data_IF_494782946781
#
_entry.id   IF_494782946781
#
_cell.length_a   1.000
_cell.length_b   1.000
_cell.length_c   1.000
_cell.angle_alpha   90.00
_cell.angle_beta   90.00
_cell.angle_gamma   90.00
#
_symmetry.space_group_name_H-M   'P 1'
#
loop_
_entity.id
_entity.type
_entity.pdbx_description
1 polymer ?
#
# COMPACT_ATOMS: atom_id res chain seq x y z
N UNK A 1 7.97 14.68 -9.80
CA UNK A 1 6.99 15.62 -10.20
C UNK A 1 7.59 17.24 -9.91
N UNK A 2 7.29 18.32 -10.71
CA UNK A 2 7.72 19.51 -10.82
C UNK A 2 7.24 19.69 -9.18
N UNK A 3 8.43 20.98 -8.79
CA UNK A 3 7.56 21.52 -7.27
C UNK A 3 6.24 22.51 -7.66
N UNK A 4 5.91 22.44 -6.66
CA UNK A 4 4.42 22.71 -6.64
C UNK A 4 3.33 22.37 -6.95
N UNK A 5 3.45 21.32 -7.61
CA UNK A 5 2.41 20.22 -8.28
C UNK A 5 1.45 19.93 -7.31
N UNK A 6 0.69 19.76 -7.50
CA UNK A 6 -0.55 18.88 -6.31
C UNK A 6 -1.61 17.64 -7.43
N UNK A 7 -1.81 16.43 -6.64
CA UNK A 7 -2.38 15.24 -7.43
C UNK A 7 -3.52 15.12 -6.18
N UNK A 8 -4.25 14.81 -6.82
CA UNK A 8 -5.31 14.37 -5.76
C UNK A 8 -5.65 12.52 -6.82
N UNK A 9 -5.89 11.78 -5.83
CA UNK A 9 -6.08 10.36 -6.39
C UNK A 9 -7.18 10.22 -5.79
N UNK A 10 -8.32 8.97 -6.35
CA UNK A 10 -9.53 8.74 -5.64
C UNK A 10 -9.02 7.19 -6.19
N UNK A 11 -9.07 6.03 -5.18
CA UNK A 11 -8.70 4.51 -5.91
C UNK A 11 -9.87 4.17 -5.23
N UNK A 12 -10.36 2.85 -5.95
CA UNK A 12 -11.25 1.64 -5.89
C UNK A 12 -10.61 0.64 -5.79
N UNK A 13 -10.90 -0.21 -5.04
CA UNK A 13 -10.44 -1.69 -4.42
C UNK A 13 -11.26 -2.15 -4.32
N UNK A 14 -11.28 -3.78 -4.78
CA UNK A 14 -12.40 -4.67 -4.77
C UNK A 14 -11.05 -5.88 -4.66
N UNK A 15 -11.26 -6.54 -3.35
CA UNK A 15 -10.43 -7.74 -3.18
C UNK A 15 -11.19 -9.18 -2.31
N UNK A 16 -10.64 -10.24 -3.04
CA UNK A 16 -10.57 -11.37 -2.25
C UNK A 16 -9.48 -11.61 -1.56
N UNK A 17 -9.44 -11.79 -0.15
CA UNK A 17 -8.39 -12.01 0.37
C UNK A 17 -8.77 -12.96 1.78
N UNK A 18 -7.65 -13.38 2.80
CA UNK A 18 -8.17 -13.55 4.04
C UNK A 18 -7.57 -12.66 4.75
N UNK A 19 -7.58 -11.20 4.66
CA UNK A 19 -6.60 -10.18 5.42
C UNK A 19 -7.92 -8.51 5.71
N UNK A 20 -8.02 -7.81 6.39
CA UNK A 20 -8.38 -6.47 6.22
C UNK A 20 -7.19 -5.89 5.13
N UNK A 21 -7.43 -4.51 5.40
CA UNK A 21 -6.70 -3.62 4.67
C UNK A 21 -5.29 -3.64 4.51
N UNK A 22 -4.80 -4.19 5.80
CA UNK A 22 -3.46 -4.67 6.28
C UNK A 22 -3.01 -5.71 6.10
N UNK A 23 -2.43 -6.54 5.22
CA UNK A 23 -1.69 -7.60 5.10
C UNK A 23 -1.33 -7.90 6.17
N UNK A 24 -0.34 -7.17 6.98
CA UNK A 24 -0.23 -7.75 8.24
C UNK A 24 -1.04 -8.71 9.23
N UNK A 25 -2.53 -8.15 8.93
CA UNK A 25 -3.73 -8.53 9.55
C UNK A 25 -4.38 -10.33 9.29
N UNK A 26 -3.71 -10.54 8.31
CA UNK A 26 -3.97 -12.03 7.51
C UNK A 26 -4.32 -12.93 8.69
N UNK A 27 -5.51 -13.89 8.29
CA UNK A 27 -6.06 -14.30 9.10
C UNK A 27 -6.32 -15.88 8.82
N UNK A 28 -5.59 -17.13 8.94
CA UNK A 28 -5.10 -18.00 8.48
C UNK A 28 -7.05 -18.78 8.29
N UNK A 29 -7.39 -19.54 7.34
CA UNK A 29 -9.13 -19.82 7.33
C UNK A 29 -9.97 -18.88 7.32
N UNK A 30 -10.10 -17.62 6.94
CA UNK A 30 -10.64 -16.66 6.63
C UNK A 30 -11.19 -16.26 5.20
N UNK A 31 -12.46 -15.86 4.75
CA UNK A 31 -12.32 -15.54 3.59
C UNK A 31 -13.31 -14.08 3.64
N UNK A 32 -12.80 -13.29 3.36
CA UNK A 32 -12.68 -11.66 3.46
C UNK A 32 -13.14 -11.21 2.31
N UNK A 33 -13.91 -10.07 1.43
CA UNK A 33 -13.80 -9.43 0.65
C UNK A 33 -13.77 -8.03 1.32
N UNK A 34 -12.66 -7.37 0.26
CA UNK A 34 -12.56 -6.15 0.90
C UNK A 34 -12.91 -4.82 -0.11
N UNK A 35 -14.00 -4.11 -0.22
CA UNK A 35 -14.20 -3.02 -0.86
C UNK A 35 -13.89 -1.60 -0.46
N UNK A 36 -13.20 -1.00 -0.65
CA UNK A 36 -12.46 -0.30 -0.19
C UNK A 36 -12.56 1.04 -1.39
N UNK A 37 -12.89 2.31 -1.00
CA UNK A 37 -12.40 3.77 -1.73
C UNK A 37 -10.76 4.45 -1.24
N UNK A 38 -10.05 4.74 -1.53
CA UNK A 38 -9.30 5.42 -1.17
C UNK A 38 -8.18 6.90 -1.50
N UNK A 39 -9.02 7.74 -0.85
CA UNK A 39 -8.68 9.54 -1.06
C UNK A 39 -7.21 9.69 -0.55
N UNK A 40 -6.63 10.09 -1.60
CA UNK A 40 -5.14 10.77 -1.43
C UNK A 40 -4.71 11.96 -2.16
N UNK A 41 -4.36 12.95 -1.12
CA UNK A 41 -3.74 14.31 -1.57
C UNK A 41 -2.47 14.43 -1.66
N UNK A 42 -1.75 14.51 -2.81
CA UNK A 42 0.01 14.53 -2.54
C UNK A 42 0.39 16.23 -3.43
N UNK A 43 1.42 17.21 -2.70
CA UNK A 43 1.77 17.80 -2.94
C UNK A 43 3.38 17.98 -2.77
N UNK A 44 3.78 18.17 -4.69
CA UNK A 44 5.28 18.39 -4.18
C UNK A 44 6.38 19.27 -3.74
N UNK A 45 7.12 19.69 -3.06
CA UNK A 45 7.90 20.74 -2.27
C UNK A 45 9.39 20.34 -3.11
N UNK A 46 10.11 21.54 -2.62
CA UNK A 46 11.45 21.74 -2.54
C UNK A 46 11.94 21.47 -0.94
N UNK A 47 13.02 20.13 -0.92
CA UNK A 47 13.53 20.04 0.28
C UNK A 47 15.16 20.34 0.20
N UNK A 48 15.76 21.00 0.41
CA UNK A 48 17.25 20.97 0.13
C UNK A 48 17.56 21.20 -0.94
N UNK A 49 16.62 21.76 -2.07
CA UNK A 49 17.03 22.25 -3.26
C UNK A 49 17.04 20.38 -4.21
N UNK A 50 16.09 19.29 -3.60
CA UNK A 50 15.49 18.58 -4.17
C UNK A 50 14.39 18.08 -3.82
N UNK A 51 13.44 17.49 -4.90
CA UNK A 51 12.17 17.42 -5.17
C UNK A 51 11.72 16.41 -4.28
N UNK A 52 10.83 16.75 -3.01
CA UNK A 52 10.22 15.82 -1.78
C UNK A 52 8.61 16.22 -2.19
N UNK A 53 7.70 15.00 -1.60
CA UNK A 53 6.63 15.12 -1.90
C UNK A 53 5.83 14.58 -0.29
N UNK A 54 4.81 15.35 -0.01
CA UNK A 54 4.32 15.14 0.94
C UNK A 54 2.40 14.47 0.73
N UNK A 55 1.94 13.18 1.10
CA UNK A 55 0.69 12.38 0.36
C UNK A 55 0.14 12.73 1.95
N UNK A 56 -1.48 12.79 2.11
CA UNK A 56 -2.51 12.36 3.22
C UNK A 56 -3.03 11.45 2.60
N UNK A 57 -3.59 9.85 2.76
CA UNK A 57 -4.24 9.14 2.59
C UNK A 57 -5.29 8.64 3.04
N UNK A 58 -6.16 8.74 2.98
CA UNK A 58 -7.64 8.31 3.53
C UNK A 58 -8.95 6.99 3.12
N UNK A 59 -8.38 5.93 3.47
CA UNK A 59 -9.30 4.81 3.30
C UNK A 59 -10.55 5.18 3.59
N UNK A 60 -11.50 4.83 3.08
CA UNK A 60 -13.21 4.04 3.43
C UNK A 60 -13.53 2.74 2.59
N UNK A 61 -14.47 2.47 3.31
CA UNK A 61 -15.28 1.65 2.61
C UNK A 61 -16.03 0.62 3.95
N UNK A 62 -15.70 -1.13 3.45
CA UNK A 62 -16.15 -1.77 3.84
C UNK A 62 -15.58 -3.42 3.52
N UNK A 63 -14.83 -3.92 5.09
CA UNK A 63 -14.75 -5.66 5.21
C UNK A 63 -15.35 -6.14 5.06
N UNK A 64 -16.32 -7.48 4.25
CA UNK A 64 -16.85 -8.40 5.37
C UNK A 64 -15.92 -9.21 5.14
N UNK A 65 -16.52 -10.42 5.83
CA UNK A 65 -15.74 -12.09 6.16
C UNK A 65 -16.06 -12.95 7.00
N UNK A 66 -15.87 -14.25 6.52
CA UNK A 66 -16.43 -15.21 7.31
C UNK A 66 -15.02 -15.86 7.57
N UNK A 67 -15.35 -16.52 8.73
CA UNK A 67 -14.22 -17.14 9.58
C UNK A 67 -14.70 -18.60 10.34
N UNK A 68 -14.11 -19.92 9.93
CA UNK A 68 -14.26 -21.24 9.96
C UNK A 68 -13.90 -21.66 10.92
N UNK A 69 -14.23 -22.10 12.19
CA UNK A 69 -13.81 -22.48 13.70
C UNK A 69 -13.95 -23.93 13.98
N UNK A 70 -12.66 -24.91 13.75
CA UNK A 70 -13.10 -25.94 13.98
C UNK A 70 -13.43 -26.10 15.82
N UNK A 71 -13.97 -26.43 16.21
CA UNK A 71 -14.76 -26.85 17.48
C UNK A 71 -13.40 -27.46 18.12
N UNK A 72 -13.93 -27.73 19.74
CA UNK A 72 -12.88 -28.27 20.68
C UNK A 72 -12.48 -29.80 20.19
N UNK A 73 -13.65 -30.46 19.83
CA UNK A 73 -13.76 -31.65 19.05
C UNK A 73 -13.88 -32.13 18.08
N UNK A 74 -13.27 -31.21 16.91
CA UNK A 74 -13.03 -31.53 15.62
C UNK A 74 -14.00 -32.01 14.36
N UNK A 75 -15.22 -32.06 15.40
CA UNK A 75 -16.26 -32.64 14.38
C UNK A 75 -17.38 -31.36 14.73
N UNK A 76 -17.73 -30.49 14.88
CA UNK A 76 -18.46 -28.76 14.63
C UNK A 76 -17.33 -28.18 14.06
N UNK A 77 -17.91 -27.67 12.87
CA UNK A 77 -17.00 -26.46 12.46
C UNK A 77 -18.64 -24.77 12.76
N UNK A 78 -17.92 -24.23 13.36
CA UNK A 78 -18.99 -23.02 13.42
C UNK A 78 -18.37 -21.33 12.32
N UNK A 79 -19.11 -21.43 11.45
CA UNK A 79 -18.38 -20.26 10.76
C UNK A 79 -19.20 -18.90 11.35
N UNK A 80 -18.78 -17.81 11.59
CA UNK A 80 -18.85 -16.38 12.11
C UNK A 80 -18.32 -15.39 10.77
N UNK A 81 -19.54 -15.13 10.45
CA UNK A 81 -19.16 -13.28 9.75
C UNK A 81 -19.18 -12.61 10.45
N UNK A 82 -18.53 -11.68 9.88
CA UNK A 82 -17.70 -10.47 10.40
C UNK A 82 -18.02 -9.12 9.54
N UNK A 83 -18.37 -7.96 9.82
CA UNK A 83 -18.03 -7.29 8.91
C UNK A 83 -17.27 -5.88 9.87
N UNK A 84 -16.97 -4.74 9.01
CA UNK A 84 -16.89 -3.46 9.69
C UNK A 84 -16.92 -2.84 8.43
N UNK A 85 -17.15 -1.50 8.47
CA UNK A 85 -17.39 -0.37 7.40
C UNK A 85 -17.27 1.21 8.20
N UNK A 86 -16.60 1.65 7.52
CA UNK A 86 -16.81 3.22 7.95
C UNK A 86 -15.33 3.95 7.16
N UNK A 87 -14.46 4.60 7.83
CA UNK A 87 -13.36 5.12 7.86
C UNK A 87 -11.80 3.76 8.05
N UNK A 88 -10.72 3.74 7.05
CA UNK A 88 -9.92 3.47 7.86
C UNK A 88 -8.51 4.22 8.61
N UNK A 89 -7.45 3.55 8.41
CA UNK A 89 -6.75 4.28 9.13
C UNK A 89 -5.89 5.36 8.56
N UNK A 90 -5.72 6.46 8.53
CA UNK A 90 -5.22 8.16 8.00
C UNK A 90 -3.75 7.61 8.43
N UNK A 91 -3.05 7.35 6.78
CA UNK A 91 -1.30 7.53 6.89
C UNK A 91 -0.92 9.54 6.21
N UNK A 92 -0.15 9.54 6.77
CA UNK A 92 0.52 10.67 5.97
C UNK A 92 1.94 9.79 5.44
N UNK A 93 2.30 10.15 4.70
CA UNK A 93 3.79 9.69 3.71
C UNK A 93 4.78 10.88 3.06
N UNK A 94 5.76 11.09 3.07
CA UNK A 94 6.71 11.92 3.05
C UNK A 94 7.95 11.00 1.89
N UNK A 95 7.70 11.37 1.19
CA UNK A 95 9.03 11.13 0.08
C UNK A 95 9.59 12.53 -0.41
N UNK A 96 11.25 11.84 0.30
CA UNK A 96 12.14 13.12 0.15
C UNK A 96 13.78 12.40 -1.16
N UNK A 97 13.68 13.30 -1.84
CA UNK A 97 14.65 13.20 -2.88
C UNK A 97 16.16 13.40 -2.20
N UNK A 98 17.02 12.58 -2.74
CA UNK A 98 18.38 12.45 -2.19
C UNK A 98 19.13 12.75 -3.44
N UNK A 99 19.08 11.81 -4.12
CA UNK A 99 20.60 11.50 -5.22
C UNK A 99 19.33 11.75 -6.37
N UNK A 100 19.93 12.67 -7.61
CA UNK A 100 18.94 12.57 -9.18
C UNK A 100 17.89 13.11 -8.78
N UNK A 101 17.38 13.75 -8.17
CA UNK A 101 15.48 14.00 -7.75
C UNK A 101 15.56 15.75 -7.65
N UNK A 102 16.31 16.65 -8.38
CA UNK A 102 16.85 17.98 -8.16
C UNK A 102 14.94 19.16 -8.29
N UNK A 103 15.15 20.21 -7.25
CA UNK A 103 13.67 20.26 -7.35
C UNK A 103 13.66 21.30 -8.61
N UNK A 104 12.47 20.96 -9.71
CA UNK A 104 12.82 21.61 -10.64
C UNK A 104 11.11 22.45 -11.10
N UNK A 105 11.41 23.20 -11.55
CA UNK A 105 9.91 24.17 -12.33
C UNK A 105 9.28 22.93 -13.38
N UNK A 106 7.93 23.29 -13.75
CA UNK A 106 7.44 22.28 -14.71
C UNK A 106 8.31 22.65 -16.22
N UNK A 107 8.81 23.56 -16.62
CA UNK A 107 10.06 23.96 -18.07
C UNK A 107 11.14 23.59 -17.79
N UNK A 108 11.62 23.52 -16.72
CA UNK A 108 12.89 22.62 -16.22
C UNK A 108 12.77 20.90 -16.44
N UNK A 109 11.72 20.87 -15.51
CA UNK A 109 11.29 18.96 -16.04
C UNK A 109 10.83 18.60 -16.96
N UNK A 110 10.29 19.14 -17.92
CA UNK A 110 10.20 18.88 -19.61
C UNK A 110 11.12 18.91 -20.21
N UNK A 111 12.71 19.63 -19.68
CA UNK A 111 13.64 18.79 -20.19
C UNK A 111 14.74 18.38 -19.83
N UNK A 112 14.34 17.82 -18.28
CA UNK A 112 15.30 16.91 -17.66
C UNK A 112 15.22 15.58 -18.56
N UNK A 113 16.58 15.64 -18.43
CA UNK A 113 17.08 14.30 -19.03
C UNK A 113 17.07 12.93 -17.66
N UNK A 114 16.05 11.99 -17.72
CA UNK A 114 16.30 11.70 -16.10
C UNK A 114 17.39 10.35 -15.89
N UNK A 115 17.15 10.24 -14.95
CA UNK A 115 18.09 8.99 -15.09
C UNK A 115 18.11 7.63 -13.54
N UNK A 116 19.28 7.95 -12.97
CA UNK A 116 18.94 7.23 -11.29
C UNK A 116 18.46 8.30 -10.65
N UNK A 117 17.66 7.64 -9.81
CA UNK A 117 17.42 8.48 -8.73
C UNK A 117 17.18 7.76 -6.88
N UNK A 118 17.89 8.56 -6.23
CA UNK A 118 17.23 7.64 -4.93
C UNK A 118 16.46 8.45 -3.53
N UNK A 119 16.05 8.26 -3.18
CA UNK A 119 15.37 9.04 -1.92
C UNK A 119 15.16 8.40 -0.84
N UNK A 120 14.33 8.65 0.54
CA UNK A 120 14.07 8.48 1.66
C UNK A 120 12.48 8.69 1.67
N UNK A 121 11.78 7.44 2.26
CA UNK A 121 10.58 7.28 2.42
C UNK A 121 10.38 7.32 3.72
N UNK A 122 8.83 8.26 4.75
CA UNK A 122 9.17 7.64 5.90
C UNK A 122 7.16 7.94 5.72
N UNK A 123 6.67 7.17 6.42
CA UNK A 123 5.39 7.11 6.54
C UNK A 123 4.70 6.81 8.03
N UNK A 124 3.58 7.12 7.89
CA UNK A 124 3.15 7.22 9.68
C UNK A 124 1.40 7.06 9.05
N UNK A 125 1.13 5.71 9.67
CA UNK A 125 -0.45 5.27 10.00
C UNK A 125 -1.12 5.92 11.09
N UNK A 126 -1.68 6.64 11.42
CA UNK A 126 -2.64 6.59 12.95
C UNK A 126 -4.20 5.89 13.34
N UNK A 127 -4.10 4.98 13.99
CA UNK A 127 -5.24 4.34 14.25
C UNK A 127 -6.66 5.17 14.81
N UNK A 128 -7.08 5.66 13.04
CA UNK A 128 -8.16 6.45 13.06
C UNK A 128 -9.18 5.82 12.62
N UNK A 129 -9.31 5.00 12.17
CA UNK A 129 -10.04 4.32 11.63
C UNK A 129 -11.17 3.31 12.49
N UNK A 130 -12.49 2.79 12.06
CA UNK A 130 -13.28 2.01 12.38
C UNK A 130 -12.86 0.63 13.17
N UNK A 131 -12.83 0.85 14.59
CA UNK A 131 -12.71 -0.30 15.05
C UNK A 131 -13.02 -0.89 16.14
N UNK A 132 -13.56 -1.98 16.32
CA UNK A 132 -14.74 -2.91 17.36
C UNK A 132 -13.26 -4.04 17.78
N UNK A 133 -13.50 -3.80 19.38
CA UNK A 133 -12.58 -5.32 19.68
C UNK A 133 -13.87 -6.22 20.19
N UNK A 134 -14.83 -6.53 19.93
CA UNK A 134 -15.77 -7.77 19.82
C UNK A 134 -15.68 -7.90 18.52
N UNK A 135 -15.19 -7.25 17.63
CA UNK A 135 -15.19 -8.09 15.81
C UNK A 135 -14.05 -8.55 15.72
N UNK A 136 -13.52 -9.50 14.94
CA UNK A 136 -12.26 -9.97 14.58
C UNK A 136 -12.02 -9.37 13.78
N UNK A 137 -12.42 -8.73 12.65
CA UNK A 137 -12.23 -8.15 11.51
C UNK A 137 -12.73 -6.78 11.79
N UNK A 138 -11.65 -5.88 11.17
CA UNK A 138 -11.97 -4.14 12.07
C UNK A 138 -11.42 -3.77 10.52
N UNK A 139 -11.94 -2.38 9.76
CA UNK A 139 -11.16 -1.80 8.61
C UNK A 139 -10.38 -0.85 9.57
N UNK A 140 -10.12 -0.31 10.63
CA UNK A 140 -8.83 0.17 11.11
C UNK A 140 -8.13 -0.83 11.85
N UNK A 141 -6.95 -0.50 12.26
CA UNK A 141 -5.78 -1.59 13.30
C UNK A 141 -6.00 -1.38 14.63
N UNK A 142 -6.00 -0.01 14.95
CA UNK A 142 -6.15 0.41 16.55
C UNK A 142 -4.65 0.11 17.45
N UNK A 143 -3.88 0.49 16.32
CA UNK A 143 -2.49 0.87 16.36
C UNK A 143 -1.28 1.75 15.31
N UNK A 144 -0.48 1.94 16.01
CA UNK A 144 -0.10 3.55 15.32
C UNK A 144 1.33 2.18 13.94
N UNK A 145 1.27 3.02 12.81
CA UNK A 145 2.48 2.06 12.25
C UNK A 145 3.33 3.15 11.86
N UNK A 146 4.80 2.84 11.67
CA UNK A 146 5.73 3.73 11.84
C UNK A 146 6.45 2.90 10.01
N UNK A 147 6.46 3.53 8.65
CA UNK A 147 7.29 2.54 7.60
C UNK A 147 8.05 3.76 7.41
N UNK A 148 9.49 3.20 7.48
CA UNK A 148 11.05 4.03 6.40
C UNK A 148 11.47 3.35 5.50
N UNK A 149 11.79 3.98 4.28
CA UNK A 149 12.43 3.34 3.47
C UNK A 149 13.24 3.88 2.51
N UNK A 150 14.10 3.13 1.57
CA UNK A 150 14.42 3.87 0.35
C UNK A 150 14.07 3.96 -0.86
N UNK A 151 13.68 4.57 -1.48
CA UNK A 151 13.34 4.37 -2.94
C UNK A 151 14.26 4.50 -3.78
N UNK A 152 14.17 3.80 -4.56
CA UNK A 152 15.90 4.01 -5.84
C UNK A 152 14.97 3.65 -7.05
N UNK A 153 15.48 3.93 -8.00
CA UNK A 153 15.36 3.38 -9.36
C UNK A 153 16.34 3.69 -10.89
N UNK A 154 15.96 4.42 -11.67
CA UNK A 154 15.86 4.85 -12.75
C UNK A 154 14.90 4.67 -14.09
N UNK A 155 15.19 6.26 -13.98
CA UNK A 155 14.54 6.71 -15.95
C UNK A 155 15.24 6.63 -16.71
N UNK A 156 14.67 6.01 -18.04
CA UNK A 156 15.16 5.55 -19.07
C UNK A 156 14.61 6.60 -20.09
N UNK A 157 14.72 7.75 -20.26
CA UNK A 157 14.05 8.51 -21.91
C UNK A 157 15.05 9.56 -22.06
N UNK A 158 14.68 10.49 -22.99
CA UNK A 158 14.84 11.79 -22.93
C UNK A 158 14.49 13.27 -21.92
N UNK A 159 13.25 12.88 -21.57
CA UNK A 159 12.85 13.66 -20.76
C UNK A 159 11.33 12.88 -19.18
N UNK A 160 11.34 13.29 -18.45
CA UNK A 160 10.18 12.65 -17.31
C UNK A 160 8.66 12.69 -18.78
N UNK A 161 8.70 13.52 -19.80
CA UNK A 161 7.54 13.59 -20.85
C UNK A 161 7.33 13.16 -21.59
N UNK A 162 8.81 12.05 -21.73
CA UNK A 162 9.07 11.27 -23.06
C UNK A 162 7.83 10.18 -23.24
N UNK A 163 7.18 10.16 -24.73
CA UNK A 163 6.36 9.55 -24.91
C UNK A 163 6.92 7.80 -24.66
N UNK A 164 8.15 7.68 -24.78
CA UNK A 164 8.62 6.41 -24.32
C UNK A 164 9.45 6.18 -23.39
N UNK A 165 9.15 6.65 -22.28
CA UNK A 165 9.63 6.83 -20.59
C UNK A 165 9.55 5.08 -20.45
N UNK A 166 10.57 4.56 -19.72
CA UNK A 166 10.76 3.71 -18.68
C UNK A 166 11.29 3.81 -17.68
N UNK A 167 10.57 3.28 -16.15
CA UNK A 167 10.69 3.63 -14.95
C UNK A 167 11.20 2.05 -14.65
N UNK A 168 12.41 1.97 -13.96
CA UNK A 168 12.34 0.89 -13.13
C UNK A 168 12.63 1.50 -11.42
N UNK A 169 11.86 0.79 -10.65
CA UNK A 169 12.06 1.43 -9.20
C UNK A 169 11.79 0.76 -8.51
N UNK A 170 12.73 0.32 -7.35
CA UNK A 170 12.46 -0.22 -5.84
C UNK A 170 12.70 0.32 -4.94
N UNK A 171 11.76 -0.22 -4.07
CA UNK A 171 11.56 0.58 -2.58
C UNK A 171 11.78 -0.73 -1.26
N UNK A 172 12.72 -0.85 -1.00
CA UNK A 172 12.79 -1.55 0.18
C UNK A 172 12.55 -0.60 1.74
N UNK A 173 11.59 -1.55 2.26
CA UNK A 173 11.51 -0.93 3.69
C UNK A 173 11.12 -1.70 4.83
N UNK A 174 10.68 -0.92 6.17
CA UNK A 174 10.16 -1.86 7.13
C UNK A 174 9.11 -0.93 7.72
N UNK A 175 8.50 -2.01 8.38
CA UNK A 175 7.33 -1.01 9.19
C UNK A 175 7.31 -1.16 10.24
N UNK A 176 7.13 -0.53 11.11
CA UNK A 176 7.27 -1.26 12.51
C UNK A 176 5.79 -0.94 13.49
N UNK A 177 5.76 -1.39 14.20
CA UNK A 177 4.10 -1.43 14.61
C UNK A 177 3.94 -0.85 16.47
N UNK A 178 3.09 -0.11 16.86
CA UNK A 178 2.53 -0.26 18.34
C UNK A 178 1.97 -1.46 18.79
N UNK A 179 1.44 -1.33 19.66
CA UNK A 179 0.82 -2.55 20.48
C UNK A 179 -0.64 -2.24 19.92
N UNK A 180 -1.59 -3.37 20.08
CA UNK A 180 -2.68 -3.32 20.00
C UNK A 180 -3.65 -3.81 21.79
N UNK A 181 -4.08 -2.66 22.28
CA UNK A 181 -4.23 -2.91 23.67
C UNK A 181 -5.72 -3.59 24.18
N UNK A 182 -6.59 -3.24 22.96
CA UNK A 182 -7.86 -4.14 22.78
C UNK A 182 -8.01 -5.21 21.47
N UNK A 183 -6.72 -6.14 21.63
CA UNK A 183 -7.37 -6.86 20.11
C UNK A 183 -8.57 -7.79 20.55
N UNK A 184 -9.38 -8.21 19.79
CA UNK A 184 -10.32 -8.97 19.81
C UNK A 184 -10.14 -10.23 20.45
N UNK A 185 -10.66 -10.27 21.72
CA UNK A 185 -10.78 -11.31 22.71
C UNK A 185 -9.56 -11.96 23.72
N UNK A 186 -8.71 -10.47 23.74
CA UNK A 186 -7.79 -10.54 24.08
C UNK A 186 -6.96 -9.25 25.08
N UNK A 187 -6.06 -9.08 25.96
CA UNK A 187 -5.77 -7.63 25.92
C UNK A 187 -4.69 -7.08 25.61
N UNK A 188 -3.86 -7.33 24.63
CA UNK A 188 -2.71 -6.95 23.88
C UNK A 188 -1.94 -7.94 23.06
N UNK A 189 -1.43 -7.23 21.80
CA UNK A 189 -1.38 -7.63 20.79
C UNK A 189 -0.02 -6.67 20.17
N UNK A 190 1.49 -7.57 19.85
CA UNK A 190 2.76 -6.69 19.87
C UNK A 190 2.58 -7.33 18.03
N UNK A 191 3.46 -7.25 17.50
CA UNK A 191 3.80 -6.99 16.07
C UNK A 191 5.23 -7.16 16.28
N UNK A 192 5.66 -7.66 15.42
CA UNK A 192 7.33 -7.40 14.97
C UNK A 192 7.07 -7.21 13.49
N UNK A 193 8.63 -6.36 13.61
CA UNK A 193 8.68 -5.55 12.16
C UNK A 193 8.20 -6.32 10.88
N UNK A 194 8.02 -5.48 10.04
CA UNK A 194 7.44 -6.23 8.81
C UNK A 194 8.34 -5.88 7.72
N UNK A 195 9.45 -6.40 6.95
CA UNK A 195 10.04 -5.98 5.83
C UNK A 195 9.27 -6.16 4.49
N UNK A 196 9.55 -5.31 3.59
CA UNK A 196 9.07 -5.35 2.08
C UNK A 196 9.80 -4.41 1.05
N UNK A 197 10.14 -5.27 0.11
CA UNK A 197 10.76 -4.71 -1.11
C UNK A 197 9.72 -4.71 -2.56
N UNK A 198 9.32 -3.50 -2.53
CA UNK A 198 8.25 -3.34 -4.25
C UNK A 198 9.48 -3.20 -5.10
N UNK A 199 8.80 -3.65 -6.41
CA UNK A 199 9.56 -3.65 -7.59
C UNK A 199 8.52 -3.02 -8.70
N UNK A 200 8.87 -1.98 -9.15
CA UNK A 200 7.91 -1.68 -10.40
C UNK A 200 8.63 -1.17 -11.94
N UNK A 201 8.10 -1.67 -13.08
CA UNK A 201 8.35 -1.27 -14.64
C UNK A 201 7.36 -0.99 -14.95
N UNK A 202 7.45 0.41 -15.93
CA UNK A 202 6.46 1.38 -16.33
C UNK A 202 7.06 1.48 -17.51
N UNK A 203 6.58 1.12 -18.30
CA UNK A 203 6.51 1.67 -19.44
C UNK A 203 5.44 2.63 -20.31
N UNK A 204 5.66 3.40 -21.07
CA UNK A 204 4.87 4.35 -21.64
C UNK A 204 5.12 3.90 -23.34
N UNK A 205 3.63 3.55 -23.93
CA UNK A 205 3.91 3.00 -25.09
C UNK A 205 3.91 4.52 -26.25
N UNK A 206 2.88 5.57 -25.53
CA UNK A 206 2.84 7.09 -26.12
C UNK A 206 2.84 8.01 -25.05
N UNK A 207 2.21 9.19 -25.29
CA UNK A 207 1.79 10.01 -23.75
C UNK A 207 0.29 9.84 -23.54
N UNK A 208 -0.77 8.99 -24.03
CA UNK A 208 -1.63 8.47 -23.36
C UNK A 208 -1.40 6.91 -22.56
N UNK A 209 -1.03 5.92 -23.52
CA UNK A 209 -0.88 5.03 -22.43
C UNK A 209 0.29 4.29 -22.26
N UNK A 210 0.12 4.02 -21.22
CA UNK A 210 1.02 3.23 -20.54
C UNK A 210 0.76 1.79 -19.80
N UNK A 211 1.78 1.20 -19.65
CA UNK A 211 1.44 0.23 -18.62
C UNK A 211 2.61 -0.18 -17.45
N UNK A 212 2.20 -1.02 -16.23
CA UNK A 212 3.71 -0.84 -15.33
C UNK A 212 3.17 -3.13 -14.42
N UNK A 213 4.10 -3.26 -14.61
CA UNK A 213 4.63 -4.85 -13.69
C UNK A 213 4.92 -4.38 -12.33
N UNK A 214 4.59 -5.22 -11.79
CA UNK A 214 4.47 -4.95 -10.51
C UNK A 214 4.86 -5.94 -9.37
N UNK A 215 5.83 -5.77 -8.47
CA UNK A 215 5.99 -7.10 -7.66
C UNK A 215 6.39 -6.93 -6.45
N UNK A 216 6.18 -7.53 -5.43
CA UNK A 216 6.50 -7.05 -3.89
C UNK A 216 7.00 -8.52 -3.21
N UNK A 217 7.99 -8.45 -2.04
CA UNK A 217 8.50 -9.37 -1.44
C UNK A 217 8.36 -9.26 -0.49
N UNK A 218 8.16 -9.46 0.58
CA UNK A 218 7.83 -9.55 2.21
C UNK A 218 7.81 -10.16 3.05
N UNK A 219 8.51 -10.39 4.16
CA UNK A 219 8.73 -10.86 5.66
C UNK A 219 8.93 -10.28 6.82
N UNK A 220 8.85 -11.52 8.07
CA UNK A 220 8.40 -10.95 9.61
C UNK A 220 6.78 -10.66 9.65
N UNK A 221 6.92 -9.85 10.52
CA UNK A 221 5.61 -9.11 11.03
C UNK A 221 5.16 -10.40 11.61
N UNK A 222 5.42 -11.54 12.27
CA UNK A 222 4.87 -12.08 13.57
C UNK A 222 3.95 -11.69 14.43
N UNK A 223 3.04 -11.76 15.61
CA UNK A 223 2.09 -11.47 16.32
C UNK A 223 2.75 -11.94 17.86
N UNK A 224 2.41 -11.03 18.56
CA UNK A 224 2.53 -11.95 20.30
C UNK A 224 1.11 -11.19 21.03
N UNK A 225 0.51 -12.17 21.45
CA UNK A 225 -0.89 -12.23 21.92
C UNK A 225 -0.59 -12.65 23.67
N UNK A 226 -0.68 -11.38 24.55
CA UNK A 226 -0.68 -11.34 26.10
C UNK A 226 0.16 -12.49 26.20
N UNK A 227 1.35 -12.06 25.86
CA UNK A 227 2.63 -12.50 25.90
C UNK A 227 3.18 -13.60 25.34
N UNK A 228 2.42 -14.41 24.39
CA UNK A 228 2.40 -15.74 23.72
C UNK A 228 2.81 -15.52 22.47
N UNK A 229 3.89 -15.79 21.66
CA UNK A 229 4.00 -15.87 20.37
C UNK A 229 2.68 -16.76 19.58
N UNK A 230 2.42 -16.01 18.48
CA UNK A 230 1.68 -16.64 18.11
C UNK A 230 1.58 -17.62 16.66
N UNK A 231 3.05 -17.87 15.99
CA UNK A 231 4.33 -18.18 15.39
C UNK A 231 3.64 -18.18 14.15
N UNK A 232 2.90 -16.86 13.51
CA UNK A 232 2.27 -16.88 12.60
C UNK A 232 3.41 -15.22 11.97
N UNK A 233 4.76 -15.86 11.76
CA UNK A 233 6.07 -14.68 11.30
C UNK A 233 5.13 -15.01 9.28
N UNK A 234 5.28 -14.21 8.79
CA UNK A 234 4.62 -13.61 7.47
C UNK A 234 5.75 -14.27 6.58
N UNK A 235 5.69 -14.81 5.27
CA UNK A 235 6.38 -14.35 3.84
C UNK A 235 5.85 -14.55 2.76
N UNK A 236 5.82 -13.51 2.02
CA UNK A 236 4.90 -13.32 0.71
C UNK A 236 5.55 -13.00 -0.60
N UNK A 237 5.27 -13.42 -1.44
CA UNK A 237 5.83 -12.55 -2.92
C UNK A 237 4.13 -12.34 -3.60
N UNK A 238 4.03 -11.03 -3.90
CA UNK A 238 2.42 -10.72 -4.27
C UNK A 238 3.08 -9.92 -6.16
N UNK A 239 1.87 -9.61 -7.37
CA UNK A 239 2.33 -9.12 -8.23
C UNK A 239 0.98 -8.96 -9.02
N UNK A 240 1.27 -7.75 -9.90
CA UNK A 240 0.08 -6.75 -10.49
C UNK A 240 0.51 -6.38 -11.78
N UNK A 241 0.15 -6.13 -12.49
CA UNK A 241 -0.20 -5.58 -13.80
C UNK A 241 -1.28 -4.48 -14.46
N UNK A 242 -0.61 -3.19 -14.47
CA UNK A 242 -1.55 -1.68 -14.15
C UNK A 242 -1.99 -1.59 -16.16
N UNK A 243 -2.61 -1.06 -16.24
CA UNK A 243 -2.55 -0.68 -17.74
C UNK A 243 -3.23 1.14 -17.00
N UNK A 244 -2.44 2.00 -17.75
CA UNK A 244 -3.20 3.47 -17.48
C UNK A 244 -3.18 4.32 -18.67
N UNK A 245 -4.57 5.48 -18.84
CA UNK A 245 -5.14 6.05 -20.04
C UNK A 245 -4.55 7.62 -19.20
N UNK A 246 -3.84 8.63 -20.07
CA UNK A 246 -3.80 9.70 -19.84
C UNK A 246 -4.39 10.46 -20.69
N UNK A 247 -5.79 10.98 -20.08
CA UNK A 247 -6.75 11.65 -20.76
C UNK A 247 -6.69 13.28 -21.28
N UNK A 248 -5.49 14.11 -20.80
CA UNK A 248 -5.12 15.19 -20.65
C UNK A 248 -3.56 15.46 -19.63
N UNK A 249 -2.98 15.94 -19.53
CA UNK A 249 -1.73 16.48 -18.92
C UNK A 249 -2.41 16.41 -16.94
N UNK A 250 -3.35 16.66 -16.76
CA UNK A 250 -3.91 16.89 -15.75
C UNK A 250 -4.77 16.14 -15.20
N UNK A 251 -5.57 14.68 -15.84
CA UNK A 251 -6.13 13.64 -15.78
C UNK A 251 -6.00 12.51 -16.48
N UNK A 252 -5.94 11.09 -15.47
CA UNK A 252 -5.84 9.97 -16.30
C UNK A 252 -6.32 8.94 -14.91
N UNK A 253 -6.48 7.67 -15.78
CA UNK A 253 -7.50 6.96 -15.13
C UNK A 253 -6.54 5.49 -15.28
N UNK A 254 -5.95 4.43 -14.09
CA UNK A 254 -5.60 3.30 -14.64
C UNK A 254 -6.00 2.21 -13.91
N UNK A 255 -5.96 0.99 -14.53
CA UNK A 255 -6.97 -0.04 -13.62
C UNK A 255 -5.57 -1.11 -13.54
N UNK A 256 -5.64 -2.11 -12.42
CA UNK A 256 -4.12 -2.75 -12.06
C UNK A 256 -5.27 -3.85 -11.28
N UNK A 257 -4.44 -4.90 -11.95
CA UNK A 257 -5.13 -6.33 -11.24
C UNK A 257 -3.92 -6.94 -11.21
N UNK A 258 -3.85 -7.62 -9.34
CA UNK A 258 -3.02 -8.64 -9.19
C UNK A 258 -3.07 -9.33 -7.85
N UNK A 259 -2.40 -9.65 -7.52
CA UNK A 259 -2.60 -10.73 -5.97
C UNK A 259 -1.66 -11.65 -5.27
N UNK A 260 -1.49 -12.42 -4.46
CA UNK A 260 -0.60 -13.20 -4.05
C UNK A 260 -0.20 -14.27 -4.76
N UNK A 261 1.19 -14.07 -5.21
CA UNK A 261 1.60 -15.25 -6.21
C UNK A 261 2.28 -16.62 -5.33
N UNK A 262 3.05 -16.25 -4.08
CA UNK A 262 3.11 -16.93 -3.28
C UNK A 262 3.46 -16.57 -1.70
N UNK A 263 3.03 -17.72 -1.05
CA UNK A 263 3.29 -17.21 0.14
C UNK A 263 3.32 -18.61 1.10
N UNK A 264 3.99 -18.37 2.30
CA UNK A 264 3.82 -19.46 3.65
C UNK A 264 2.18 -19.50 4.23
N UNK A 265 2.10 -20.69 5.01
CA UNK A 265 0.73 -20.51 5.82
C UNK A 265 0.20 -19.24 6.49
N UNK A 266 1.26 -18.45 6.87
CA UNK A 266 0.70 -17.51 7.61
C UNK A 266 0.15 -15.94 6.99
N UNK A 267 1.02 -16.53 5.56
CA UNK A 267 0.69 -15.18 4.21
C UNK A 267 -0.81 -14.94 4.04
N UNK A 268 -0.61 -13.67 3.61
CA UNK A 268 -2.12 -13.00 2.97
C UNK A 268 -2.45 -13.86 2.02
N UNK A 269 -3.58 -14.20 1.05
CA UNK A 269 -3.81 -15.01 0.03
C UNK A 269 -4.78 -13.90 -0.66
N UNK A 270 -5.29 -14.68 -1.74
CA UNK A 270 -6.38 -13.87 -2.94
C UNK A 270 -5.54 -12.79 -3.78
N UNK A 271 -6.76 -11.89 -4.45
CA UNK A 271 -6.32 -11.37 -5.44
C UNK A 271 -7.53 -10.50 -5.76
N UNK A 272 -6.82 -9.07 -6.10
CA UNK A 272 -8.37 -7.89 -6.55
C UNK A 272 -7.91 -6.60 -7.81
N UNK A 273 -8.94 -6.22 -7.86
CA UNK A 273 -8.75 -5.50 -8.67
C UNK A 273 -8.67 -4.05 -8.21
N UNK A 274 -8.06 -2.92 -9.16
CA UNK A 274 -7.93 -1.76 -8.51
C UNK A 274 -8.04 -0.38 -9.50
N UNK A 275 -8.75 0.40 -9.62
CA UNK A 275 -9.12 1.62 -10.64
C UNK A 275 -8.93 3.06 -9.52
N UNK A 276 -7.97 3.89 -10.69
CA UNK A 276 -7.23 4.90 -10.38
C UNK A 276 -7.70 6.02 -10.96
N UNK A 277 -8.62 6.95 -10.19
CA UNK A 277 -8.95 8.32 -11.60
C UNK A 277 -7.39 9.22 -10.41
N UNK A 278 -6.61 10.29 -11.52
CA UNK A 278 -5.68 11.16 -10.74
C UNK A 278 -6.30 12.43 -11.67
N UNK A 279 -5.75 13.60 -10.50
CA UNK A 279 -6.41 14.93 -11.08
C UNK A 279 -5.07 15.50 -10.80
N UNK A 280 -4.34 16.02 -11.47
CA UNK A 280 -3.11 16.88 -11.81
C UNK A 280 -3.16 18.29 -11.76
N UNK A 281 -2.99 18.87 -11.10
CA UNK A 281 -2.74 21.15 -11.13
C UNK A 281 -2.01 21.67 -10.41
#
# INVERSE_FOLDING_TARGET
MPVGTNNFNLIGITQKTNSSLDPATAVKGADATVDVGVLQYTRAFSLAGNASALAVVMPFGEVRGEVTLSGPLGNNTITRESSSSGLGDVSVLGVFGIVGSPAMTRQQYAQFKPGFSLGALAMITAPTGTYDDEKLINLGTNRWAFRVGAPFGWAIGDSYLSPRLTTIEFVPSVTFYSDNDAPFRAGNRSQEALYRIEGHLTHNFNRAFWVSADLTANTGGETTTDGKSDKNSKTWTGGGLTAGMNFSPAFGVSATYGGILSGNDAAPEGDGFRINGRYTF
#
